data_IF_089129744917
#
_entry.id   IF_089129744917
#
_cell.length_a   1.000
_cell.length_b   1.000
_cell.length_c   1.000
_cell.angle_alpha   90.00
_cell.angle_beta   90.00
_cell.angle_gamma   90.00
#
_symmetry.space_group_name_H-M   'P 1'
#
loop_
_entity.id
_entity.type
_entity.pdbx_description
1 polymer ?
#
# COMPACT_ATOMS: atom_id res chain seq x y z
N UNK A 1 7.06 12.52 -43.82
CA UNK A 1 8.48 12.45 -43.15
C UNK A 1 9.09 13.93 -42.31
N UNK A 2 8.98 14.31 -41.38
CA UNK A 2 9.96 14.55 -40.44
C UNK A 2 10.02 13.55 -39.84
N UNK A 3 11.08 13.10 -39.14
CA UNK A 3 11.71 12.43 -38.35
C UNK A 3 12.36 12.77 -36.97
N UNK A 4 11.93 12.74 -35.96
CA UNK A 4 12.26 13.34 -34.87
C UNK A 4 12.95 11.66 -33.97
N UNK A 5 14.01 11.17 -34.06
CA UNK A 5 15.12 10.17 -33.00
C UNK A 5 14.77 11.03 -31.25
N UNK A 6 15.27 10.16 -30.63
CA UNK A 6 14.72 10.62 -29.37
C UNK A 6 16.34 11.10 -28.74
N UNK A 7 16.65 11.17 -27.50
CA UNK A 7 16.95 10.23 -26.58
C UNK A 7 16.16 9.47 -25.11
N UNK A 8 16.15 8.63 -24.93
CA UNK A 8 15.63 8.02 -23.73
C UNK A 8 15.13 6.39 -23.96
N UNK A 9 15.50 5.68 -24.67
CA UNK A 9 15.72 4.47 -24.13
C UNK A 9 16.70 4.57 -23.10
N UNK A 10 16.08 4.51 -21.59
CA UNK A 10 16.42 4.14 -20.21
C UNK A 10 16.39 2.42 -20.08
N UNK A 11 17.92 1.85 -20.70
CA UNK A 11 18.22 1.04 -20.49
C UNK A 11 18.03 0.41 -19.18
N UNK A 12 16.78 -1.12 -19.11
CA UNK A 12 16.29 -1.62 -18.19
C UNK A 12 17.73 -1.84 -17.19
N UNK A 13 17.53 -1.55 -16.05
CA UNK A 13 18.63 -1.96 -15.18
C UNK A 13 18.79 -3.55 -15.40
N UNK A 14 20.42 -3.53 -16.25
CA UNK A 14 20.79 -5.07 -16.08
C UNK A 14 20.71 -6.19 -15.43
N UNK A 15 20.96 -5.40 -14.07
CA UNK A 15 21.08 -6.59 -12.71
C UNK A 15 19.39 -6.66 -12.44
N UNK A 16 18.45 -5.92 -12.32
CA UNK A 16 17.25 -6.70 -12.80
C UNK A 16 16.08 -6.59 -13.41
N UNK A 17 16.60 -6.72 -14.50
CA UNK A 17 15.74 -6.81 -16.15
C UNK A 17 14.78 -8.18 -16.04
N UNK A 18 15.42 -9.39 -15.19
CA UNK A 18 14.90 -10.94 -15.16
C UNK A 18 13.85 -10.98 -14.13
N UNK A 19 14.03 -9.78 -13.13
CA UNK A 19 13.73 -10.04 -11.55
C UNK A 19 12.13 -9.94 -11.62
N UNK A 20 11.29 -11.23 -11.28
CA UNK A 20 10.36 -11.04 -11.37
C UNK A 20 9.86 -11.36 -9.67
N UNK A 21 8.77 -10.85 -9.03
CA UNK A 21 7.71 -11.21 -7.87
C UNK A 21 6.48 -10.86 -7.96
N UNK A 22 6.00 -12.01 -7.00
CA UNK A 22 4.93 -13.01 -7.58
C UNK A 22 3.99 -13.08 -5.62
N UNK A 23 3.13 -12.22 -5.91
CA UNK A 23 2.25 -11.66 -4.41
C UNK A 23 1.97 -13.42 -3.80
N UNK A 24 2.31 -13.46 -3.02
CA UNK A 24 1.53 -14.73 -2.23
C UNK A 24 0.32 -14.82 -1.21
N UNK A 25 -0.46 -15.55 -1.63
CA UNK A 25 -2.29 -15.63 -0.86
C UNK A 25 -2.47 -14.70 -1.92
N UNK A 26 -2.95 -14.82 -2.80
CA UNK A 26 -3.18 -14.01 -4.05
C UNK A 26 -4.80 -13.49 -3.88
N UNK A 27 -5.06 -15.10 -3.77
CA UNK A 27 -6.69 -14.93 -3.47
C UNK A 27 -7.29 -14.41 -2.51
N UNK A 28 -6.69 -14.20 -1.32
CA UNK A 28 -6.75 -13.66 -0.09
C UNK A 28 -6.80 -11.94 -0.31
N UNK A 29 -5.99 -11.90 -0.99
CA UNK A 29 -5.79 -10.43 -1.16
C UNK A 29 -6.85 -9.73 -2.34
N UNK A 30 -7.39 -10.32 -3.02
CA UNK A 30 -8.60 -10.60 -4.23
C UNK A 30 -9.92 -10.27 -3.61
N UNK A 31 -10.05 -11.21 -2.71
CA UNK A 31 -11.14 -11.26 -1.84
C UNK A 31 -11.29 -10.01 -0.97
N UNK A 32 -10.31 -9.38 -0.18
CA UNK A 32 -9.96 -8.05 0.86
C UNK A 32 -10.36 -7.05 -0.27
N UNK A 33 -9.64 -6.80 -1.25
CA UNK A 33 -9.88 -6.20 -2.56
C UNK A 33 -11.04 -5.75 -3.26
N UNK A 34 -11.43 -7.02 -3.35
CA UNK A 34 -13.28 -6.77 -4.11
C UNK A 34 -14.15 -6.51 -2.65
N UNK A 35 -13.88 -6.39 -1.68
CA UNK A 35 -14.63 -5.83 -0.44
C UNK A 35 -14.17 -4.20 -0.23
N UNK A 36 -12.96 -3.53 -0.92
CA UNK A 36 -12.16 -2.89 -0.30
C UNK A 36 -11.45 -2.86 0.95
N UNK A 37 -10.32 -2.99 0.34
CA UNK A 37 -9.48 -3.63 1.72
C UNK A 37 -8.94 -2.35 2.55
N UNK A 38 -9.36 -2.40 4.12
CA UNK A 38 -9.29 -1.70 5.11
C UNK A 38 -8.02 -2.12 5.68
N UNK A 39 -6.78 -1.44 6.25
CA UNK A 39 -5.44 -1.13 7.50
C UNK A 39 -5.76 -0.55 8.16
N UNK A 40 -6.01 -0.99 9.53
CA UNK A 40 -5.85 -0.47 10.52
C UNK A 40 -4.27 0.52 10.91
N UNK A 41 -4.64 2.07 11.21
CA UNK A 41 -3.12 2.38 11.96
C UNK A 41 -3.61 2.71 13.27
N UNK A 42 -2.35 2.63 14.37
CA UNK A 42 -2.83 2.87 15.66
C UNK A 42 -1.22 3.69 15.97
N UNK A 43 -1.53 4.29 16.86
CA UNK A 43 -0.27 5.28 17.95
C UNK A 43 1.02 4.61 17.90
N UNK A 44 0.68 3.25 18.43
CA UNK A 44 1.90 2.32 18.95
C UNK A 44 2.40 1.62 17.27
N UNK A 45 1.42 1.72 16.60
CA UNK A 45 1.99 0.89 14.81
C UNK A 45 0.99 -0.19 15.06
N UNK A 46 0.49 -0.74 13.90
CA UNK A 46 -0.28 -2.19 13.83
C UNK A 46 0.07 -2.90 12.31
N UNK A 47 0.39 -3.88 12.52
CA UNK A 47 1.16 -4.77 11.55
C UNK A 47 -0.47 -5.16 10.50
N UNK A 48 0.23 -5.24 9.21
CA UNK A 48 -1.12 -5.44 7.84
C UNK A 48 -1.90 -6.50 8.25
N UNK A 49 -2.56 -6.63 8.09
CA UNK A 49 -3.46 -7.94 7.29
C UNK A 49 -4.12 -7.81 6.11
N UNK A 50 -4.56 -8.69 4.89
CA UNK A 50 -3.54 -9.70 4.73
C UNK A 50 -2.00 -9.71 5.01
N UNK A 51 -0.59 -10.17 5.53
CA UNK A 51 0.61 -10.06 5.63
C UNK A 51 1.42 -10.06 4.25
N UNK A 52 2.09 -9.08 3.73
CA UNK A 52 2.80 -8.82 1.84
C UNK A 52 3.62 -10.03 2.43
N UNK A 53 3.49 -10.65 1.22
CA UNK A 53 4.50 -11.78 1.02
C UNK A 53 4.69 -11.88 -0.21
N UNK A 54 6.00 -11.96 -0.61
CA UNK A 54 6.39 -12.53 -2.06
C UNK A 54 7.24 -13.52 -2.62
N UNK A 55 7.47 -13.98 -3.33
CA UNK A 55 7.61 -14.85 -4.04
C UNK A 55 8.92 -14.71 -5.09
N UNK A 56 10.38 -14.74 -5.00
CA UNK A 56 11.17 -13.92 -6.16
C UNK A 56 11.60 -14.75 -6.82
N UNK A 57 12.19 -14.38 -8.05
CA UNK A 57 12.52 -15.40 -9.06
C UNK A 57 13.58 -13.95 -10.36
N UNK A 58 14.61 -14.62 -10.52
CA UNK A 58 15.18 -13.95 -11.63
C UNK A 58 16.39 -12.81 -11.06
N UNK A 59 17.17 -12.52 -10.07
CA UNK A 59 18.13 -11.98 -9.33
C UNK A 59 19.05 -12.66 -9.75
N UNK A 60 20.40 -11.52 -9.90
CA UNK A 60 21.54 -12.62 -10.24
C UNK A 60 22.02 -13.23 -8.85
N UNK A 61 22.21 -14.37 -8.45
CA UNK A 61 22.56 -15.10 -7.34
C UNK A 61 23.75 -14.42 -6.53
N UNK A 62 24.69 -13.42 -7.17
CA UNK A 62 25.71 -13.01 -6.55
C UNK A 62 26.13 -11.52 -6.15
N UNK A 63 25.01 -11.00 -7.11
CA UNK A 63 24.67 -9.27 -6.60
C UNK A 63 23.77 -9.48 -5.09
N UNK A 64 24.53 -8.29 -4.67
CA UNK A 64 23.24 -7.96 -3.40
C UNK A 64 22.21 -7.19 -3.97
N UNK A 65 21.13 -6.94 -3.05
CA UNK A 65 20.17 -6.52 -3.37
C UNK A 65 19.18 -5.70 -1.86
N UNK A 66 18.77 -4.81 -1.82
CA UNK A 66 17.81 -4.25 -1.13
C UNK A 66 16.50 -4.14 -1.18
N UNK A 67 15.68 -4.95 -0.34
CA UNK A 67 14.14 -5.28 -0.66
C UNK A 67 13.81 -4.14 0.81
N UNK A 68 12.72 -3.52 -0.32
CA UNK A 68 12.22 -2.19 0.66
C UNK A 68 10.56 -1.88 0.76
N UNK A 69 9.71 -1.29 1.30
CA UNK A 69 8.50 -0.80 0.78
C UNK A 69 8.05 0.35 1.44
N UNK A 70 7.25 1.01 0.33
CA UNK A 70 6.13 2.32 0.79
C UNK A 70 5.22 2.61 0.04
N UNK A 71 4.27 3.56 0.62
CA UNK A 71 3.11 3.71 0.37
C UNK A 71 2.63 5.10 -0.45
N UNK A 72 2.03 5.10 -1.64
CA UNK A 72 1.95 6.37 -2.20
C UNK A 72 0.54 6.49 -1.67
N UNK A 73 -0.01 7.93 -1.43
CA UNK A 73 -1.16 8.42 -1.86
C UNK A 73 -2.26 7.91 -2.81
N UNK A 74 -2.81 7.39 -3.68
CA UNK A 74 -3.71 6.91 -5.11
C UNK A 74 -4.91 8.19 -5.11
N UNK A 75 -5.29 9.23 -4.25
CA UNK A 75 -5.76 10.47 -4.39
C UNK A 75 -5.58 11.23 -3.64
N UNK A 76 -5.78 12.99 -3.96
CA UNK A 76 -6.44 13.78 -3.06
C UNK A 76 -8.33 13.63 -2.32
N UNK A 77 -8.61 12.45 -1.90
CA UNK A 77 -9.59 12.82 -1.66
C UNK A 77 -9.29 12.45 0.22
N UNK A 78 -10.14 12.84 1.08
CA UNK A 78 -10.56 12.35 2.22
C UNK A 78 -12.30 11.14 1.94
N UNK A 79 -12.20 10.48 2.57
CA UNK A 79 -13.14 9.43 2.72
C UNK A 79 -13.67 9.25 4.01
N UNK A 80 -15.08 9.28 4.31
CA UNK A 80 -15.84 8.60 5.07
C UNK A 80 -17.01 7.15 4.99
N UNK A 81 -17.00 6.30 5.76
CA UNK A 81 -18.09 5.90 6.21
C UNK A 81 -19.26 6.15 6.27
N UNK A 82 -20.44 5.27 5.06
CA UNK A 82 -21.51 6.53 5.40
C UNK A 82 -22.30 5.74 4.65
N UNK A 83 -24.01 5.92 5.01
CA UNK A 83 -24.56 5.61 3.86
C UNK A 83 -25.27 6.45 3.13
N UNK A 84 -25.17 5.88 1.93
CA UNK A 84 -25.91 6.57 0.81
C UNK A 84 -26.80 7.02 1.02
N UNK A 85 -27.25 8.60 1.19
CA UNK A 85 -28.40 9.18 1.42
C UNK A 85 -28.58 9.89 -0.26
N UNK A 86 -29.49 8.56 -0.62
CA UNK A 86 -30.36 9.22 -1.44
C UNK A 86 -30.87 10.48 -1.36
N UNK A 87 -30.70 11.46 -2.16
CA UNK A 87 -31.27 12.46 -1.87
C UNK A 87 -31.71 13.60 -0.92
N UNK A 88 -30.86 14.24 0.21
CA UNK A 88 -31.71 15.46 0.48
C UNK A 88 -32.53 16.26 -0.50
N UNK A 89 -33.50 16.28 -0.57
CA UNK A 89 -34.93 16.95 -0.75
C UNK A 89 -35.39 17.33 0.37
N UNK A 90 -35.21 19.06 0.41
CA UNK A 90 -35.78 20.17 1.44
C UNK A 90 -37.01 19.98 2.17
N UNK A 91 -37.60 18.49 2.80
CA UNK A 91 -39.01 18.65 3.57
C UNK A 91 -39.28 18.31 4.63
N UNK A 92 -40.08 19.23 5.26
CA UNK A 92 -40.09 18.44 6.94
C UNK A 92 -41.07 17.95 6.46
N UNK A 93 -41.25 16.78 8.15
CA UNK A 93 -42.19 15.84 8.08
C UNK A 93 -41.61 14.60 9.29
N UNK A 94 -41.95 14.70 10.18
CA UNK A 94 -42.68 13.48 11.52
C UNK A 94 -41.94 12.55 12.05
N UNK A 95 -41.72 12.49 13.34
CA UNK A 95 -41.32 10.96 14.30
C UNK A 95 -42.08 9.66 13.71
N UNK A 96 -41.69 8.76 12.79
CA UNK A 96 -42.43 7.70 13.54
C UNK A 96 -41.69 6.45 14.59
N UNK A 97 -41.30 5.95 14.90
CA UNK A 97 -40.99 4.91 15.83
C UNK A 97 -42.02 3.49 15.80
N UNK A 98 -40.65 2.93 15.10
CA UNK A 98 -40.63 1.81 14.18
C UNK A 98 -39.47 1.14 13.94
N UNK A 99 -38.69 0.77 14.90
CA UNK A 99 -37.11 0.30 14.52
C UNK A 99 -37.15 -0.75 13.30
N UNK A 100 -36.26 -0.39 12.12
CA UNK A 100 -35.92 -1.47 11.68
C UNK A 100 -34.45 -1.55 11.97
N UNK A 101 -34.05 -3.17 12.12
CA UNK A 101 -33.64 -3.52 12.15
C UNK A 101 -31.43 -2.81 12.68
N UNK A 102 -31.13 -2.53 13.79
CA UNK A 102 -30.04 -1.54 13.91
C UNK A 102 -28.84 -2.36 13.74
N UNK A 103 -28.68 -3.41 12.85
CA UNK A 103 -27.57 -3.87 12.22
C UNK A 103 -27.73 -4.07 10.61
N UNK A 104 -28.63 -3.41 9.94
CA UNK A 104 -28.99 -3.81 8.49
C UNK A 104 -28.03 -2.68 7.46
N UNK A 105 -26.72 -2.90 7.15
CA UNK A 105 -25.64 -1.95 6.89
C UNK A 105 -25.92 -2.16 4.75
N UNK A 106 -27.27 -2.38 4.55
CA UNK A 106 -27.38 -2.88 3.17
C UNK A 106 -27.08 -1.65 2.19
N UNK A 107 -26.59 -0.83 2.86
CA UNK A 107 -26.39 0.33 1.63
C UNK A 107 -24.95 1.52 2.22
N UNK A 108 -24.49 1.30 2.76
CA UNK A 108 -23.03 1.39 3.61
C UNK A 108 -21.95 1.30 2.28
N UNK A 109 -21.15 3.02 1.83
CA UNK A 109 -20.29 2.78 1.32
C UNK A 109 -19.39 3.71 2.01
N UNK A 110 -18.15 3.62 0.90
CA UNK A 110 -17.30 4.66 1.13
C UNK A 110 -17.17 6.30 -0.07
N UNK A 111 -17.41 7.32 0.88
CA UNK A 111 -18.09 8.69 0.31
C UNK A 111 -17.14 9.66 0.05
N UNK A 112 -16.43 10.48 -0.18
CA UNK A 112 -15.58 11.28 -0.50
C UNK A 112 -16.39 12.35 0.22
N UNK A 113 -15.45 12.64 1.34
CA UNK A 113 -16.14 14.01 2.33
C UNK A 113 -15.16 15.52 2.72
N UNK A 114 -14.09 15.73 1.29
CA UNK A 114 -13.19 16.16 1.09
C UNK A 114 -11.85 15.89 0.74
N UNK A 115 -11.08 17.38 0.50
CA UNK A 115 -9.60 17.17 0.38
C UNK A 115 -8.88 16.72 0.98
N UNK A 116 -7.80 15.76 0.51
CA UNK A 116 -6.96 15.04 1.65
C UNK A 116 -6.21 16.15 2.93
N UNK A 117 -5.62 15.79 3.54
CA UNK A 117 -4.88 16.39 4.69
C UNK A 117 -2.81 16.20 4.00
N UNK A 118 -2.58 17.01 4.56
CA UNK A 118 -1.03 17.03 3.82
C UNK A 118 -0.45 15.88 4.23
N UNK A 119 -0.19 14.86 3.44
CA UNK A 119 0.75 13.35 3.88
C UNK A 119 1.77 13.86 4.80
N UNK A 120 1.98 12.60 5.91
CA UNK A 120 3.10 12.65 6.66
C UNK A 120 4.40 12.68 5.34
N UNK A 121 6.13 13.12 5.78
CA UNK A 121 6.49 12.84 5.04
C UNK A 121 6.87 11.35 4.31
N UNK A 122 6.89 10.81 3.01
CA UNK A 122 7.09 9.43 2.65
C UNK A 122 8.64 8.27 3.53
N UNK A 123 7.90 7.42 4.43
CA UNK A 123 8.96 6.83 4.93
C UNK A 123 8.57 5.30 4.22
N UNK A 124 10.23 4.92 4.43
CA UNK A 124 10.27 3.60 3.84
C UNK A 124 10.60 2.39 4.72
N UNK A 125 10.28 1.08 4.74
CA UNK A 125 10.36 -0.05 5.17
C UNK A 125 11.59 -0.82 4.76
N UNK A 126 12.41 -0.89 5.22
CA UNK A 126 13.49 -1.64 4.66
C UNK A 126 13.37 -3.14 5.20
N UNK A 127 13.53 -4.63 4.19
CA UNK A 127 13.58 -6.05 4.97
C UNK A 127 14.46 -6.07 5.56
N UNK A 128 14.28 -6.34 7.00
CA UNK A 128 15.66 -6.58 8.14
C UNK A 128 16.68 -7.23 7.38
N UNK A 129 16.75 -8.42 6.36
CA UNK A 129 17.30 -9.11 6.17
C UNK A 129 18.28 -8.04 5.07
N UNK A 130 18.05 -6.98 4.47
CA UNK A 130 18.67 -6.67 3.54
C UNK A 130 20.23 -5.63 4.11
N UNK A 131 20.95 -5.34 3.47
CA UNK A 131 21.26 -5.87 2.41
C UNK A 131 21.24 -7.79 2.08
N UNK A 132 21.19 -8.33 1.35
CA UNK A 132 21.35 -9.89 1.06
C UNK A 132 21.78 -9.89 -0.76
N UNK A 133 22.32 -11.41 -0.74
CA UNK A 133 22.22 -12.03 -1.79
C UNK A 133 21.15 -12.28 -2.96
N UNK A 134 20.66 -12.20 -3.99
CA UNK A 134 19.90 -12.90 -4.57
C UNK A 134 19.84 -14.22 -4.65
N UNK A 135 20.79 -14.84 -4.22
CA UNK A 135 20.54 -16.36 -4.07
C UNK A 135 19.66 -16.57 -2.85
N UNK A 136 19.98 -15.60 -1.32
CA UNK A 136 19.24 -15.62 -0.55
C UNK A 136 18.05 -15.15 -0.67
N UNK A 137 17.11 -13.98 -1.10
CA UNK A 137 16.35 -13.45 -1.66
C UNK A 137 15.25 -14.72 -2.34
N UNK A 138 15.72 -15.50 -3.42
CA UNK A 138 15.03 -16.18 -3.65
C UNK A 138 14.82 -17.58 -3.31
N UNK A 139 15.20 -18.14 -2.18
CA UNK A 139 14.92 -18.72 -1.27
C UNK A 139 14.48 -19.52 -1.21
N UNK A 140 13.52 -18.54 -0.41
CA UNK A 140 12.31 -18.56 0.27
C UNK A 140 11.15 -17.31 0.12
N UNK A 141 9.81 -17.72 0.41
CA UNK A 141 9.21 -16.34 0.67
C UNK A 141 9.63 -15.41 1.38
N UNK A 142 9.86 -14.35 1.15
CA UNK A 142 9.88 -12.80 1.60
C UNK A 142 8.91 -12.42 1.99
N UNK A 143 8.79 -11.71 3.45
CA UNK A 143 7.60 -11.44 4.05
C UNK A 143 8.15 -10.50 5.07
N UNK A 144 6.54 -9.04 4.74
CA UNK A 144 6.89 -7.74 5.46
C UNK A 144 6.05 -7.80 6.82
N UNK A 145 6.50 -9.20 7.36
CA UNK A 145 5.32 -9.30 8.86
C UNK A 145 5.55 -8.41 10.14
N UNK A 146 7.03 -7.98 9.60
CA UNK A 146 7.10 -6.83 10.71
C UNK A 146 7.15 -5.10 10.56
N UNK A 147 6.35 -5.53 9.16
CA UNK A 147 6.03 -3.76 8.98
C UNK A 147 4.98 -3.52 9.69
N UNK A 148 4.54 -1.91 9.83
CA UNK A 148 3.69 -1.69 10.87
C UNK A 148 3.44 -0.12 10.26
N UNK A 149 1.99 0.25 10.51
CA UNK A 149 1.69 1.13 9.73
C UNK A 149 0.59 2.00 11.56
N UNK A 150 1.17 3.25 10.91
CA UNK A 150 0.73 4.26 12.52
C UNK A 150 0.19 5.68 12.04
N UNK A 151 -0.63 6.04 12.47
CA UNK A 151 -1.05 7.38 12.76
C UNK A 151 -0.38 8.31 13.39
N UNK A 152 0.38 8.26 14.61
CA UNK A 152 1.16 9.00 15.07
C UNK A 152 2.49 9.79 13.99
N UNK A 153 2.44 11.10 13.80
CA UNK A 153 2.81 11.90 12.67
C UNK A 153 4.57 12.40 13.33
N UNK A 154 4.86 12.04 15.01
CA UNK A 154 5.86 12.07 15.84
C UNK A 154 6.60 10.96 16.06
N UNK A 155 6.34 9.77 15.14
CA UNK A 155 6.50 8.22 15.11
C UNK A 155 8.19 8.39 15.16
N UNK A 156 9.16 7.49 16.15
CA UNK A 156 10.38 8.03 16.20
C UNK A 156 10.91 6.07 15.82
N UNK A 157 10.28 5.32 15.94
CA UNK A 157 10.16 3.82 15.64
C UNK A 157 10.30 3.21 14.21
N UNK A 158 10.29 4.45 13.07
CA UNK A 158 10.10 3.91 11.45
C UNK A 158 8.79 2.91 11.42
N UNK A 159 7.63 3.19 12.03
CA UNK A 159 6.57 2.81 11.62
C UNK A 159 6.41 3.75 10.13
N UNK A 160 5.62 2.72 9.31
CA UNK A 160 5.34 3.90 8.02
C UNK A 160 3.88 4.96 8.83
N UNK A 161 3.60 5.98 8.44
CA UNK A 161 2.62 7.19 9.01
C UNK A 161 2.24 7.28 7.69
N UNK A 162 0.44 6.76 8.20
CA UNK A 162 -0.29 7.35 7.54
C UNK A 162 -1.41 7.78 7.79
N UNK A 163 -1.84 8.86 6.82
CA UNK A 163 -3.44 9.50 7.74
C UNK A 163 -4.91 8.24 7.40
N UNK A 164 -5.51 8.53 8.55
CA UNK A 164 -6.77 7.71 8.48
C UNK A 164 -7.61 8.08 7.54
N UNK A 165 -8.35 7.65 7.04
CA UNK A 165 -9.45 7.80 6.06
C UNK A 165 -9.31 8.56 4.00
N UNK A 166 -7.68 7.86 4.15
CA UNK A 166 -7.43 7.97 3.18
C UNK A 166 -6.47 6.41 1.92
N UNK A 167 -6.69 6.76 0.69
CA UNK A 167 -6.24 5.51 -0.23
C UNK A 167 -4.80 5.34 0.03
N UNK A 168 -4.58 4.68 -0.12
CA UNK A 168 -2.86 4.41 -0.45
C UNK A 168 -2.70 3.06 -0.91
N UNK A 169 -1.27 3.29 -2.07
CA UNK A 169 -1.04 1.63 -2.43
C UNK A 169 0.38 1.40 -2.34
N UNK A 170 0.27 0.00 -1.60
CA UNK A 170 1.41 -0.06 -1.18
C UNK A 170 2.55 -0.54 -2.94
N UNK A 171 3.92 -0.12 -2.43
CA UNK A 171 4.46 -0.52 -3.72
C UNK A 171 6.12 -1.51 -2.91
N UNK A 172 6.30 -2.37 -3.71
CA UNK A 172 7.64 -3.10 -3.36
C UNK A 172 8.34 -2.75 -4.32
N UNK A 173 9.67 -2.71 -3.39
CA UNK A 173 11.26 -2.00 -4.56
C UNK A 173 12.22 -3.53 -4.37
N UNK A 174 12.64 -3.74 -5.46
CA UNK A 174 13.87 -4.78 -5.43
C UNK A 174 15.17 -3.28 -6.25
N UNK A 175 16.05 -3.38 -4.89
CA UNK A 175 17.07 -2.51 -5.77
C UNK A 175 18.29 -3.24 -5.47
N UNK A 176 19.34 -2.89 -6.21
CA UNK A 176 20.52 -3.80 -7.13
C UNK A 176 21.14 -2.87 -5.89
N UNK A 177 22.58 -3.04 -5.44
CA UNK A 177 23.39 -2.52 -4.70
C UNK A 177 24.73 -2.51 -5.21
N UNK A 178 24.97 -1.28 -6.24
CA UNK A 178 26.61 -1.08 -6.72
C UNK A 178 27.54 -1.31 -5.35
N UNK A 179 28.15 -2.40 -5.44
CA UNK A 179 29.25 -2.66 -4.86
C UNK A 179 30.95 -1.60 -4.85
N UNK A 180 30.51 -0.76 -6.11
CA UNK A 180 31.84 0.69 -5.90
C UNK A 180 30.85 2.32 -5.71
N UNK A 181 29.96 1.80 -5.23
CA UNK A 181 29.52 2.73 -4.90
C UNK A 181 29.26 3.34 -3.04
N UNK A 182 29.67 2.41 -2.40
CA UNK A 182 29.92 2.53 -0.76
C UNK A 182 31.55 3.29 -0.45
#
# INVERSE_FOLDING_TARGET
GWAGEGPGAGGKNRHVCHAAARLEMGSLWEEFNRLGTEMIVTKAGRRMFPTFQVKLSGLDPLADYVLLMDFIPLDDKRYRWGWGSRGRGPHLGVLSPSLPCRYAFHSSSWLAAGRAEPAAPGRVHFHPDSPAKGAQWMRQIVSFDKLKLTNNLLDDNGHIILNSMHRYQPRFHVVFVDPRRD
#
